data_IF_489966359199
#
_entry.id   IF_489966359199
#
_cell.length_a   1.000
_cell.length_b   1.000
_cell.length_c   1.000
_cell.angle_alpha   90.00
_cell.angle_beta   90.00
_cell.angle_gamma   90.00
#
_symmetry.space_group_name_H-M   'P 1'
#
loop_
_entity.id
_entity.type
_entity.pdbx_description
1 polymer ?
#
# COMPACT_ATOMS: atom_id res chain seq x y z
N UNK A 1 -0.90 -15.39 -18.13
CA UNK A 1 -0.92 -14.85 -16.31
C UNK A 1 -0.44 -16.47 -16.52
N UNK A 2 1.03 -16.33 -15.30
CA UNK A 2 1.38 -17.47 -14.89
C UNK A 2 1.21 -17.40 -13.07
N UNK A 3 1.05 -18.10 -12.19
CA UNK A 3 0.69 -18.38 -11.33
C UNK A 3 2.10 -19.16 -10.35
N UNK A 4 2.45 -19.01 -9.37
CA UNK A 4 2.81 -20.03 -8.56
C UNK A 4 2.35 -20.99 -8.00
N UNK A 5 2.43 -22.39 -7.88
CA UNK A 5 1.94 -23.33 -7.24
C UNK A 5 0.88 -23.41 -5.96
N UNK A 6 1.74 -22.41 -4.94
CA UNK A 6 1.34 -22.34 -3.66
C UNK A 6 0.81 -20.58 -3.59
N UNK A 7 -0.34 -20.50 -2.67
CA UNK A 7 -0.75 -19.50 -2.09
C UNK A 7 -0.49 -19.81 -1.15
N UNK A 8 0.17 -19.11 -0.16
CA UNK A 8 -0.28 -19.32 1.50
C UNK A 8 -1.76 -19.54 2.18
N UNK A 9 -1.94 -20.00 2.99
CA UNK A 9 -2.91 -19.62 3.52
C UNK A 9 -2.79 -18.97 5.15
N UNK A 10 -1.66 -18.40 5.20
CA UNK A 10 -1.85 -17.81 6.35
C UNK A 10 -1.62 -16.44 5.56
N UNK A 11 -1.64 -14.92 6.47
CA UNK A 11 -1.36 -13.85 6.68
C UNK A 11 0.04 -13.51 6.52
N UNK A 12 0.45 -12.79 5.95
CA UNK A 12 2.19 -12.68 6.03
C UNK A 12 2.59 -11.20 6.11
N UNK A 13 3.38 -10.83 7.14
CA UNK A 13 3.91 -9.65 7.21
C UNK A 13 4.43 -9.24 6.45
N UNK A 14 4.36 -9.59 4.84
CA UNK A 14 4.97 -9.18 3.63
C UNK A 14 4.11 -9.06 2.40
N UNK A 15 4.48 -8.30 1.36
CA UNK A 15 4.05 -8.79 -0.06
C UNK A 15 4.14 -9.66 -0.60
N UNK A 16 2.95 -10.90 -0.31
CA UNK A 16 2.89 -11.95 -0.99
C UNK A 16 2.79 -11.96 -2.64
N UNK A 17 4.20 -11.95 -3.28
CA UNK A 17 4.38 -12.35 -4.71
C UNK A 17 3.35 -13.56 -5.43
N UNK A 18 2.41 -13.93 -5.65
CA UNK A 18 2.12 -14.94 -5.93
C UNK A 18 1.93 -15.49 -7.82
N UNK A 19 2.26 -14.34 -8.93
CA UNK A 19 2.21 -14.82 -10.35
C UNK A 19 2.48 -13.31 -10.61
N UNK A 20 2.20 -13.51 -12.40
CA UNK A 20 2.39 -12.32 -12.78
C UNK A 20 1.49 -12.16 -14.17
N UNK A 21 1.50 -10.74 -14.55
CA UNK A 21 0.86 -11.23 -16.18
C UNK A 21 1.90 -10.27 -17.24
N UNK A 22 1.58 -10.85 -18.46
CA UNK A 22 2.91 -10.05 -19.19
C UNK A 22 3.74 -10.26 -19.34
N UNK A 23 4.83 -9.72 -19.48
CA UNK A 23 6.59 -10.16 -19.00
C UNK A 23 7.01 -10.60 -17.96
N UNK A 24 5.96 -10.17 -16.98
CA UNK A 24 6.37 -9.80 -15.52
C UNK A 24 7.49 -8.72 -14.95
N UNK A 25 7.51 -7.28 -15.65
CA UNK A 25 8.12 -6.78 -15.01
C UNK A 25 7.32 -5.60 -13.52
N UNK A 26 7.57 -5.03 -12.88
CA UNK A 26 7.48 -4.28 -11.84
C UNK A 26 6.05 -3.94 -11.47
N UNK A 27 5.35 -3.36 -12.78
CA UNK A 27 4.04 -3.35 -13.06
C UNK A 27 2.65 -4.55 -13.51
N UNK A 28 3.62 -5.99 -13.66
CA UNK A 28 3.04 -6.71 -14.00
C UNK A 28 2.88 -7.89 -13.00
N UNK A 29 3.42 -7.56 -11.72
CA UNK A 29 3.81 -8.67 -10.84
C UNK A 29 2.12 -8.71 -9.85
N UNK A 30 1.73 -10.03 -9.96
CA UNK A 30 0.42 -10.44 -8.88
C UNK A 30 0.34 -10.63 -7.28
N UNK A 31 -0.20 -9.77 -6.73
CA UNK A 31 0.17 -10.28 -5.18
C UNK A 31 -1.05 -11.09 -4.28
N UNK A 32 -1.03 -11.63 -3.22
CA UNK A 32 -2.19 -11.82 -2.36
C UNK A 32 -2.61 -11.19 -1.27
N UNK A 33 -4.12 -11.10 -1.24
CA UNK A 33 -4.23 -10.06 -0.48
C UNK A 33 -4.17 -10.36 0.94
N UNK A 34 -3.33 -11.68 1.09
CA UNK A 34 -3.14 -12.38 2.63
C UNK A 34 -1.62 -11.66 2.67
N UNK A 35 -1.24 -11.26 2.40
CA UNK A 35 -0.15 -10.07 2.18
C UNK A 35 0.33 -8.55 2.45
N UNK A 36 0.75 -7.75 3.02
CA UNK A 36 0.89 -6.66 2.97
C UNK A 36 0.85 -5.76 2.16
N UNK A 37 0.26 -4.62 1.40
CA UNK A 37 0.17 -3.81 0.30
C UNK A 37 1.67 -3.58 -0.23
N UNK A 38 2.11 -3.91 -1.38
CA UNK A 38 2.99 -2.92 -1.85
C UNK A 38 2.97 -1.75 -1.93
N UNK A 39 4.10 -0.99 -2.06
CA UNK A 39 3.79 0.74 -2.13
C UNK A 39 3.39 1.02 -3.36
N UNK A 40 2.11 1.97 -2.56
CA UNK A 40 1.40 2.91 -3.85
C UNK A 40 2.89 3.74 -4.56
N UNK A 41 2.97 3.70 -6.36
CA UNK A 41 3.66 4.91 -6.81
C UNK A 41 3.09 5.90 -7.26
N UNK A 42 3.32 7.38 -7.51
CA UNK A 42 3.11 8.36 -8.05
C UNK A 42 3.01 8.33 -9.51
N UNK A 43 3.86 7.37 -9.85
CA UNK A 43 4.50 7.37 -11.18
C UNK A 43 4.85 5.82 -11.57
N UNK A 44 4.54 5.31 -12.27
CA UNK A 44 4.73 3.86 -12.91
C UNK A 44 4.55 3.01 -13.86
N UNK A 45 4.78 2.21 -14.70
CA UNK A 45 4.23 1.49 -16.56
C UNK A 45 3.84 0.67 -15.83
N UNK A 46 2.78 0.21 -16.69
CA UNK A 46 2.56 -1.10 -17.00
C UNK A 46 1.06 -1.26 -16.45
N UNK A 47 0.41 -2.38 -16.32
CA UNK A 47 -1.40 -2.44 -15.78
C UNK A 47 -1.24 -2.21 -14.43
N UNK A 48 -0.31 -2.72 -13.55
CA UNK A 48 -0.19 -2.76 -11.98
C UNK A 48 0.02 -1.53 -11.88
N UNK A 49 0.48 -0.39 -12.41
CA UNK A 49 1.45 0.26 -12.28
C UNK A 49 0.55 1.08 -11.14
N UNK A 50 1.21 2.13 -10.18
CA UNK A 50 0.63 2.84 -8.70
C UNK A 50 -0.09 1.99 -7.41
N UNK A 51 -0.42 1.00 -8.14
CA UNK A 51 -0.98 0.25 -6.57
C UNK A 51 -0.67 -1.08 -6.48
N UNK A 52 0.06 -1.82 -7.68
CA UNK A 52 0.37 -3.15 -8.08
C UNK A 52 -0.80 -3.64 -8.08
N UNK A 53 -0.88 -5.14 -8.74
CA UNK A 53 -1.91 -6.16 -8.92
C UNK A 53 -2.52 -7.03 -8.07
N UNK A 54 -3.40 -7.13 -7.70
CA UNK A 54 -3.95 -8.44 -6.58
C UNK A 54 -5.12 -9.40 -6.88
N UNK A 55 -4.62 -10.44 -6.48
CA UNK A 55 -6.10 -11.45 -6.88
C UNK A 55 -6.72 -11.60 -5.51
N UNK A 56 -8.13 -11.01 -5.94
CA UNK A 56 -9.14 -10.89 -5.20
C UNK A 56 -10.59 -11.94 -5.84
N UNK A 57 -10.68 -12.78 -4.54
CA UNK A 57 -11.26 -13.94 -5.35
C UNK A 57 -11.09 -14.50 -6.69
N UNK A 58 -11.53 -14.68 -7.61
CA UNK A 58 -11.15 -14.83 -8.86
C UNK A 58 -10.54 -14.54 -9.91
N UNK A 59 -10.24 -12.85 -9.43
CA UNK A 59 -10.05 -11.63 -10.40
C UNK A 59 -8.69 -11.02 -10.04
N UNK A 60 -7.62 -10.87 -10.73
CA UNK A 60 -6.72 -10.06 -10.44
C UNK A 60 -7.02 -8.68 -11.30
N UNK A 61 -6.72 -7.89 -10.01
CA UNK A 61 -6.74 -6.02 -10.52
C UNK A 61 -5.95 -5.25 -9.59
N UNK A 62 -6.43 -4.16 -9.89
CA UNK A 62 -5.35 -2.88 -9.60
C UNK A 62 -6.64 -2.92 -7.84
N UNK A 63 -5.80 -2.10 -6.93
CA UNK A 63 -6.42 -1.52 -5.99
C UNK A 63 -7.67 -0.51 -6.33
N UNK A 64 -8.72 0.07 -5.94
CA UNK A 64 -9.56 0.66 -5.92
C UNK A 64 -8.89 2.04 -5.27
N UNK A 65 -9.52 2.95 -5.16
CA UNK A 65 -9.09 4.32 -4.61
C UNK A 65 -9.07 3.77 -3.14
N UNK A 66 -10.63 4.08 -2.89
CA UNK A 66 -10.87 3.43 -1.49
C UNK A 66 -10.39 2.78 -0.49
N UNK A 67 -9.66 1.47 -1.30
CA UNK A 67 -8.62 0.42 -0.74
C UNK A 67 -7.37 0.94 -0.98
N UNK A 68 -6.91 1.97 -1.86
CA UNK A 68 -6.02 2.67 -1.16
C UNK A 68 -5.85 3.84 0.01
N UNK A 69 -7.05 4.43 -0.05
CA UNK A 69 -7.53 4.98 0.99
C UNK A 69 -7.56 4.54 2.50
N UNK A 70 -7.44 3.40 2.74
CA UNK A 70 -7.24 2.44 3.36
C UNK A 70 -6.37 2.00 4.20
N UNK A 71 -5.33 0.89 3.06
CA UNK A 71 -3.86 1.05 2.90
C UNK A 71 -3.30 2.20 3.61
N UNK A 72 -3.88 3.01 3.38
CA UNK A 72 -2.67 4.64 3.63
C UNK A 72 -2.92 4.81 4.84
N UNK A 73 -4.06 4.38 5.71
CA UNK A 73 -4.37 5.13 6.66
C UNK A 73 -5.00 6.45 6.73
N UNK A 74 -6.13 6.75 5.49
CA UNK A 74 -6.40 7.98 5.84
C UNK A 74 -7.59 7.75 6.33
N UNK A 75 -8.67 8.38 7.14
CA UNK A 75 -9.83 8.22 7.82
C UNK A 75 -10.62 8.00 6.37
N UNK A 76 -12.64 7.34 7.15
CA UNK A 76 -13.54 7.21 6.34
C UNK A 76 -13.71 8.17 5.74
N UNK A 77 -14.05 9.65 6.17
CA UNK A 77 -14.68 10.72 5.77
C UNK A 77 -13.67 11.68 5.11
N UNK A 78 -11.88 10.98 4.42
CA UNK A 78 -11.60 11.79 3.80
C UNK A 78 -11.61 11.66 2.03
N UNK A 79 -12.14 12.82 1.70
CA UNK A 79 -12.99 13.09 -0.28
C UNK A 79 -11.80 12.86 -0.63
N UNK A 80 -12.01 11.74 -1.64
CA UNK A 80 -10.78 11.14 -2.92
C UNK A 80 -11.63 12.37 -3.96
N UNK A 81 -10.50 12.40 -5.08
CA UNK A 81 -10.73 12.78 -6.28
C UNK A 81 -11.77 12.23 -7.05
N UNK A 82 -12.62 12.75 -7.98
CA UNK A 82 -13.49 11.86 -8.83
C UNK A 82 -12.79 11.25 -9.78
N UNK A 83 -11.57 11.31 -10.30
CA UNK A 83 -10.89 10.67 -11.40
C UNK A 83 -9.73 9.84 -10.50
N UNK A 84 -9.98 8.27 -10.64
CA UNK A 84 -9.09 7.55 -9.96
C UNK A 84 -7.22 7.71 -10.06
N UNK A 85 -7.22 7.95 -11.54
CA UNK A 85 -5.37 8.42 -11.52
C UNK A 85 -5.39 9.15 -11.03
N UNK A 86 -6.13 9.98 -10.62
CA UNK A 86 -5.72 11.17 -9.56
C UNK A 86 -5.05 10.52 -8.12
N UNK A 87 -6.52 10.07 -8.15
CA UNK A 87 -5.98 9.69 -6.53
C UNK A 87 -4.91 8.31 -6.42
N UNK A 88 -4.42 7.92 -7.39
CA UNK A 88 -3.36 6.87 -6.95
C UNK A 88 -2.22 7.85 -7.04
N UNK A 89 -1.95 8.81 -8.11
CA UNK A 89 -1.26 9.64 -7.77
C UNK A 89 -0.56 10.98 -6.49
N UNK A 90 -1.86 11.04 -6.15
CA UNK A 90 -2.11 11.64 -4.69
C UNK A 90 -1.35 10.96 -3.70
N UNK A 91 -2.02 9.57 -3.40
CA UNK A 91 -1.95 8.37 -2.64
C UNK A 91 -0.32 7.90 -2.77
N UNK A 92 0.21 7.76 -4.00
CA UNK A 92 1.60 7.65 -4.21
C UNK A 92 2.58 8.71 -3.85
N UNK A 93 2.40 9.68 -3.90
CA UNK A 93 2.95 11.24 -3.42
C UNK A 93 2.34 10.89 -1.55
N UNK A 94 2.15 10.98 -1.40
CA UNK A 94 1.63 10.71 0.05
C UNK A 94 2.41 10.09 1.17
N UNK A 95 2.13 10.18 2.42
CA UNK A 95 2.48 9.46 3.50
C UNK A 95 1.98 8.07 3.99
N UNK A 96 2.25 7.15 4.51
CA UNK A 96 1.17 6.03 5.49
C UNK A 96 1.35 6.97 6.83
N UNK A 97 -0.26 7.34 7.09
CA UNK A 97 -0.55 8.14 8.12
C UNK A 97 -0.35 7.16 9.57
N UNK A 98 -0.52 5.96 9.81
CA UNK A 98 -0.35 4.98 11.03
C UNK A 98 0.95 5.49 11.48
N UNK A 99 2.25 5.36 10.18
CA UNK A 99 3.83 5.22 10.48
C UNK A 99 4.20 7.22 10.93
N UNK A 100 3.14 7.68 10.18
CA UNK A 100 3.61 9.33 10.58
C UNK A 100 3.10 9.53 12.19
N UNK A 101 2.10 8.55 12.40
CA UNK A 101 1.73 9.21 14.06
C UNK A 101 2.49 8.61 14.81
N UNK A 102 2.96 6.99 14.18
CA UNK A 102 3.70 6.49 15.28
C UNK A 102 5.30 7.61 15.53
N UNK A 103 5.78 7.81 14.85
CA UNK A 103 7.11 8.70 14.17
C UNK A 103 7.10 9.36 15.51
N UNK A 104 5.89 10.33 15.45
CA UNK A 104 5.47 11.87 15.82
C UNK A 104 5.23 11.68 17.31
N UNK A 105 4.48 10.28 17.88
CA UNK A 105 4.27 9.81 19.17
C UNK A 105 6.03 9.63 19.68
N UNK A 106 6.96 9.43 19.14
CA UNK A 106 8.07 8.83 20.01
C UNK A 106 9.17 10.29 19.88
N UNK A 107 8.80 10.72 18.79
CA UNK A 107 9.42 12.54 19.00
C UNK A 107 8.87 13.38 20.43
N UNK A 108 7.44 13.24 20.34
CA UNK A 108 6.88 14.07 21.41
C UNK A 108 7.42 12.99 22.92
N UNK A 109 7.42 11.86 23.28
CA UNK A 109 8.15 11.01 24.27
C UNK A 109 9.75 11.38 25.04
N UNK A 110 10.54 11.56 23.42
CA UNK A 110 12.00 12.05 23.04
C UNK A 110 12.18 13.48 23.90
N UNK A 111 11.17 14.59 23.08
CA UNK A 111 11.33 15.63 23.59
C UNK A 111 10.67 16.16 25.18
N UNK A 112 9.95 15.18 25.76
CA UNK A 112 9.91 15.04 26.99
C UNK A 112 10.95 14.69 28.10
N UNK A 113 11.30 13.57 27.52
CA UNK A 113 12.41 12.80 28.33
C UNK A 113 13.49 14.04 28.67
N UNK A 114 14.02 14.93 27.28
CA UNK A 114 15.02 15.60 27.32
C UNK A 114 14.49 17.18 28.46
N UNK A 115 13.67 17.24 28.01
CA UNK A 115 12.81 18.89 29.60
C UNK A 115 12.93 18.30 30.71
N UNK A 116 12.69 16.95 30.91
CA UNK A 116 12.75 16.43 32.53
C UNK A 116 14.40 16.42 32.67
N UNK A 117 15.45 15.86 31.91
CA UNK A 117 16.67 15.98 32.41
C UNK A 117 17.61 17.59 32.52
N UNK A 118 16.78 18.16 31.21
CA UNK A 118 17.10 19.58 31.74
C UNK A 118 16.77 20.33 32.73
N UNK A 119 15.73 19.86 33.62
CA UNK A 119 15.42 20.92 34.88
C UNK A 119 16.48 19.95 35.88
#
# INVERSE_FOLDING_TARGET
>A
MRFRETIPERRENRPLRIGTVGKGGQGERVYSIKGHAVTLSAFGGGIGAKTGMYLVGDRVRRLHPEECRRVMGFPEGFILHEKANVCFKQFGNSVVVPVVSALVEEIEKSLHSSKLKAA
#
